data_IF_828138867263
#
_entry.id   IF_828138867263
#
_cell.length_a   1.000
_cell.length_b   1.000
_cell.length_c   1.000
_cell.angle_alpha   90.00
_cell.angle_beta   90.00
_cell.angle_gamma   90.00
#
_symmetry.space_group_name_H-M   'P 1'
#
loop_
_entity.id
_entity.type
_entity.pdbx_description
1 polymer ?
#
# COMPACT_ATOMS: atom_id res chain seq x y z
N UNK A 1 -5.24 8.46 -3.40
CA UNK A 1 -4.13 9.18 -2.44
C UNK A 1 -2.98 10.44 -3.83
N UNK A 2 -3.71 11.26 -3.38
CA UNK A 2 -3.30 12.32 -4.41
C UNK A 2 -1.81 13.17 -4.25
N UNK A 3 -1.08 12.31 -5.17
CA UNK A 3 0.64 12.31 -5.06
C UNK A 3 0.75 14.06 -5.30
N UNK A 4 -0.25 14.56 -6.07
CA UNK A 4 0.16 16.19 -5.90
C UNK A 4 0.27 17.10 -5.02
N UNK A 5 -0.96 16.37 -3.76
CA UNK A 5 -1.17 17.60 -2.45
C UNK A 5 -0.31 17.03 -1.54
N UNK A 6 1.22 15.99 -1.40
CA UNK A 6 1.74 15.78 -0.47
C UNK A 6 3.27 16.86 -1.10
N UNK A 7 2.60 17.87 -1.67
CA UNK A 7 3.92 18.88 -1.92
C UNK A 7 5.12 18.60 -1.60
N UNK A 8 6.09 18.50 -1.73
CA UNK A 8 7.33 18.26 -1.24
C UNK A 8 7.56 16.46 -0.76
N UNK A 9 6.72 15.61 -0.81
CA UNK A 9 7.60 14.43 -0.19
C UNK A 9 8.88 13.87 -1.69
N UNK A 10 9.90 14.32 -1.41
CA UNK A 10 11.13 13.79 -2.26
C UNK A 10 10.77 12.56 -1.94
N UNK A 11 11.01 11.65 -2.94
CA UNK A 11 11.16 10.37 -2.10
C UNK A 11 12.08 9.44 -2.07
N UNK A 12 13.40 10.41 -2.04
CA UNK A 12 14.50 10.39 -1.58
C UNK A 12 14.51 10.88 -0.14
N UNK A 13 13.63 11.07 0.29
CA UNK A 13 14.09 11.64 2.19
C UNK A 13 13.52 10.56 3.07
N UNK A 14 14.03 9.03 2.31
CA UNK A 14 14.04 8.11 3.01
C UNK A 14 15.59 8.39 3.96
N UNK A 15 14.84 8.33 5.56
CA UNK A 15 16.28 8.57 6.68
C UNK A 15 16.84 7.25 6.05
N UNK A 16 18.54 7.93 6.31
CA UNK A 16 19.51 6.68 5.77
C UNK A 16 19.63 5.62 6.87
N UNK A 17 19.39 4.59 7.28
CA UNK A 17 19.36 4.05 8.05
C UNK A 17 20.98 4.35 8.82
N UNK A 18 20.56 3.82 10.19
CA UNK A 18 22.13 4.31 10.71
C UNK A 18 23.19 3.20 10.57
N UNK A 19 24.58 3.62 10.30
CA UNK A 19 25.27 2.79 9.70
C UNK A 19 25.72 2.21 10.87
N UNK A 20 26.16 0.89 10.48
CA UNK A 20 26.99 0.41 11.64
C UNK A 20 28.39 0.11 11.26
N UNK A 21 29.25 -0.47 12.35
CA UNK A 21 30.33 -1.10 12.12
C UNK A 21 30.72 -1.97 10.75
N UNK A 22 30.01 -3.03 10.64
CA UNK A 22 29.46 -3.71 9.41
C UNK A 22 29.27 -3.65 8.38
N UNK A 23 28.81 -1.81 8.11
CA UNK A 23 28.58 -1.25 7.04
C UNK A 23 30.02 -1.02 6.38
N UNK A 24 30.61 -0.88 6.89
CA UNK A 24 32.04 0.08 6.18
C UNK A 24 32.36 -1.72 5.77
N UNK A 25 32.71 -2.56 6.08
CA UNK A 25 33.25 -3.84 5.10
C UNK A 25 32.40 -4.49 4.20
N UNK A 26 30.61 -4.68 4.23
CA UNK A 26 29.30 -4.52 3.59
C UNK A 26 29.11 -3.42 3.14
N UNK A 27 28.90 -2.44 2.08
CA UNK A 27 28.29 -1.60 2.13
C UNK A 27 26.97 -1.66 1.45
N UNK A 28 25.50 -1.42 2.15
CA UNK A 28 23.99 -1.46 1.76
C UNK A 28 23.99 -1.11 0.15
N UNK A 29 23.01 -1.72 -0.28
CA UNK A 29 22.99 -1.89 -1.56
C UNK A 29 21.71 -1.98 -1.50
N UNK A 30 20.44 -1.10 -2.68
CA UNK A 30 19.41 -1.33 -2.68
C UNK A 30 19.09 -2.32 -3.46
N UNK A 31 20.00 -3.27 -4.24
CA UNK A 31 19.99 -4.21 -5.01
C UNK A 31 19.83 -4.79 -4.35
N UNK A 32 19.80 -5.79 -2.83
CA UNK A 32 19.77 -6.48 -2.28
C UNK A 32 18.51 -7.03 -0.92
N UNK A 33 17.91 -8.24 -0.77
CA UNK A 33 17.12 -8.03 0.16
C UNK A 33 18.00 -8.16 1.70
N UNK A 34 17.49 -7.43 2.69
CA UNK A 34 17.63 -7.50 3.87
C UNK A 34 16.77 -8.02 4.78
N UNK A 35 16.92 -8.87 6.11
CA UNK A 35 16.68 -9.50 6.76
C UNK A 35 16.39 -8.25 8.30
N UNK A 36 14.67 -7.86 8.41
CA UNK A 36 15.05 -6.78 9.49
C UNK A 36 14.95 -7.38 10.99
N UNK A 37 15.90 -6.86 11.54
CA UNK A 37 16.08 -6.86 13.15
C UNK A 37 16.47 -8.14 13.71
N UNK A 38 17.05 -8.44 15.13
CA UNK A 38 17.40 -9.57 15.24
C UNK A 38 17.21 -10.63 15.07
N UNK A 39 15.32 -11.22 14.98
CA UNK A 39 14.77 -12.54 14.67
C UNK A 39 14.83 -12.62 13.88
N UNK A 40 14.99 -11.35 12.10
CA UNK A 40 15.51 -12.27 10.91
C UNK A 40 14.08 -12.67 10.43
N UNK A 41 12.80 -12.53 11.01
CA UNK A 41 11.48 -12.88 9.92
C UNK A 41 10.96 -12.19 8.88
N UNK A 42 11.22 -11.06 9.02
CA UNK A 42 10.69 -10.30 8.08
C UNK A 42 11.84 -9.93 7.19
N UNK A 43 11.74 -9.92 6.00
CA UNK A 43 12.69 -9.22 4.83
C UNK A 43 12.07 -7.78 4.63
N UNK A 44 13.28 -6.80 4.16
CA UNK A 44 12.88 -5.67 4.01
C UNK A 44 13.47 -5.32 2.16
N UNK A 45 13.08 -5.17 1.24
CA UNK A 45 13.81 -5.19 0.13
C UNK A 45 13.38 -3.45 -0.39
N UNK A 46 14.56 -2.90 -1.06
CA UNK A 46 14.99 -1.41 -0.99
C UNK A 46 14.65 -0.93 -2.01
N UNK A 47 13.34 0.59 -2.49
CA UNK A 47 12.81 0.56 -4.05
C UNK A 47 14.38 1.18 -4.60
N UNK A 48 14.64 0.80 -6.07
CA UNK A 48 15.15 1.35 -6.57
C UNK A 48 14.97 2.71 -6.88
N UNK A 49 15.67 3.71 -6.72
CA UNK A 49 15.71 5.08 -6.78
C UNK A 49 15.61 5.94 -8.57
N UNK A 50 15.87 5.16 -9.33
CA UNK A 50 15.95 5.74 -10.74
C UNK A 50 14.83 5.27 -11.52
N UNK A 51 14.58 3.99 -11.32
CA UNK A 51 13.01 3.19 -11.66
C UNK A 51 11.87 3.99 -11.55
N UNK A 52 12.04 4.21 -9.81
CA UNK A 52 11.16 4.86 -9.34
C UNK A 52 10.74 6.19 -9.25
N UNK A 53 11.95 7.05 -9.59
CA UNK A 53 11.96 8.22 -10.42
C UNK A 53 10.85 8.13 -11.65
N UNK A 54 11.21 7.62 -12.81
CA UNK A 54 10.48 7.35 -13.84
C UNK A 54 9.03 7.25 -14.04
N UNK A 55 8.40 7.09 -12.31
CA UNK A 55 6.75 7.08 -12.63
C UNK A 55 6.40 7.97 -11.60
N UNK A 56 6.97 8.47 -10.60
CA UNK A 56 6.89 9.32 -9.67
C UNK A 56 6.95 10.86 -9.64
N UNK A 57 7.93 10.82 -10.86
CA UNK A 57 8.67 12.20 -10.70
C UNK A 57 7.17 13.47 -11.63
N UNK A 58 6.94 14.28 -11.28
CA UNK A 58 6.06 15.43 -11.22
C UNK A 58 6.59 15.74 -12.59
N UNK A 59 7.78 16.27 -13.06
CA UNK A 59 8.40 16.52 -14.19
C UNK A 59 8.81 15.57 -15.43
N UNK A 60 8.71 14.54 -15.28
CA UNK A 60 9.95 13.83 -15.53
C UNK A 60 8.99 12.30 -15.69
N UNK A 61 8.44 12.13 -14.39
CA UNK A 61 6.95 10.74 -15.06
C UNK A 61 6.59 10.58 -16.29
N UNK A 62 6.65 9.20 -16.38
CA UNK A 62 5.63 8.90 -17.42
C UNK A 62 3.97 9.60 -17.42
N UNK A 63 3.36 9.30 -16.26
CA UNK A 63 1.97 9.62 -15.74
C UNK A 63 1.47 10.96 -16.52
N UNK A 64 2.81 11.56 -16.62
CA UNK A 64 2.54 13.26 -16.75
C UNK A 64 2.54 13.74 -18.14
N UNK A 65 2.78 12.52 -18.55
CA UNK A 65 2.80 12.86 -20.75
C UNK A 65 1.51 13.16 -21.14
N UNK A 66 1.94 14.38 -22.02
CA UNK A 66 0.89 15.12 -22.34
C UNK A 66 -0.47 14.45 -23.33
N UNK A 67 0.02 13.07 -23.74
CA UNK A 67 -1.17 12.28 -25.05
C UNK A 67 -1.83 11.36 -23.39
N UNK A 68 -1.92 10.94 -22.28
CA UNK A 68 -2.36 10.59 -21.44
C UNK A 68 -3.83 11.24 -20.91
N UNK A 69 -4.76 11.06 -20.56
CA UNK A 69 -6.25 11.08 -20.20
C UNK A 69 -5.96 12.48 -18.84
N UNK A 70 -6.17 13.61 -18.56
CA UNK A 70 -6.18 14.59 -17.56
C UNK A 70 -7.13 13.76 -17.00
N UNK A 71 -6.58 13.57 -15.69
CA UNK A 71 -6.97 12.96 -14.20
C UNK A 71 -8.15 14.23 -13.87
N UNK A 72 -8.10 15.45 -13.88
CA UNK A 72 -8.68 16.61 -12.67
C UNK A 72 -9.82 17.43 -13.98
N UNK A 73 -9.48 17.19 -15.14
CA UNK A 73 -10.47 17.96 -15.93
C UNK A 73 -11.80 16.62 -16.16
N UNK A 74 -12.99 17.25 -16.02
CA UNK A 74 -14.21 16.73 -16.09
C UNK A 74 -15.53 17.27 -16.67
N UNK A 75 -15.93 16.65 -17.30
CA UNK A 75 -17.35 17.25 -18.30
C UNK A 75 -18.58 16.92 -17.43
N UNK A 76 -19.01 17.84 -16.93
CA UNK A 76 -20.57 18.13 -15.85
C UNK A 76 -21.49 18.07 -16.83
N UNK A 77 -23.06 17.61 -16.18
CA UNK A 77 -22.81 16.90 -15.20
C UNK A 77 -22.22 15.18 -16.04
N UNK A 78 -21.82 13.83 -15.62
CA UNK A 78 -21.57 12.95 -15.77
C UNK A 78 -20.36 12.78 -15.39
N UNK A 79 -19.50 13.51 -15.14
CA UNK A 79 -18.06 13.28 -14.82
C UNK A 79 -17.57 12.29 -15.89
N UNK A 80 -17.28 12.78 -16.92
CA UNK A 80 -16.95 12.03 -18.24
C UNK A 80 -15.21 12.72 -18.30
N UNK A 81 -14.51 12.02 -18.29
CA UNK A 81 -13.28 12.44 -18.65
C UNK A 81 -12.68 12.07 -20.42
N UNK A 82 -12.72 13.86 -21.15
CA UNK A 82 -12.02 13.86 -22.32
C UNK A 82 -10.78 14.35 -23.04
N UNK A 83 -10.73 14.57 -21.90
CA UNK A 83 -9.23 15.44 -22.25
C UNK A 83 -7.84 14.66 -21.85
N UNK A 84 -7.13 14.93 -22.49
CA UNK A 84 -5.61 14.76 -22.35
C UNK A 84 -4.63 15.91 -21.67
N UNK A 85 -3.69 15.52 -20.65
CA UNK A 85 -2.82 16.10 -20.15
C UNK A 85 -2.46 17.56 -21.18
N UNK A 86 -2.09 17.26 -22.25
CA UNK A 86 -1.35 18.26 -23.25
C UNK A 86 0.31 18.85 -22.91
N UNK A 87 0.24 18.96 -21.37
CA UNK A 87 1.51 18.93 -20.67
C UNK A 87 1.71 19.88 -19.65
N UNK A 88 3.04 19.69 -18.61
CA UNK A 88 3.14 20.06 -17.53
C UNK A 88 2.09 21.51 -16.98
N UNK A 89 2.21 22.65 -17.92
CA UNK A 89 2.35 23.79 -17.94
C UNK A 89 0.74 24.52 -18.23
N UNK A 90 0.08 23.67 -19.07
CA UNK A 90 -1.17 23.97 -19.50
C UNK A 90 -2.47 23.53 -18.20
N UNK A 91 -3.39 25.19 -18.47
CA UNK A 91 -3.95 25.36 -17.68
C UNK A 91 -5.76 24.34 -17.88
N UNK A 92 -6.38 24.11 -17.19
CA UNK A 92 -7.27 23.09 -17.37
C UNK A 92 -8.27 23.48 -18.46
N UNK A 93 -8.26 24.79 -18.61
CA UNK A 93 -9.02 25.79 -19.95
C UNK A 93 -8.41 25.34 -20.78
N UNK A 94 -6.98 25.11 -21.14
CA UNK A 94 -6.08 24.95 -22.50
C UNK A 94 -5.71 23.57 -22.04
N UNK A 95 -6.76 22.52 -21.75
CA UNK A 95 -6.50 20.85 -21.97
C UNK A 95 -7.17 20.43 -23.49
N UNK A 96 -6.23 19.98 -24.72
CA UNK A 96 -6.74 19.64 -25.64
C UNK A 96 -7.57 18.21 -25.48
N UNK A 97 -8.26 17.30 -26.89
CA UNK A 97 -8.77 16.29 -26.91
C UNK A 97 -8.14 15.16 -26.74
N UNK A 98 -8.33 14.05 -25.63
CA UNK A 98 -7.94 12.65 -25.56
C UNK A 98 -8.08 11.86 -26.55
N UNK A 99 -7.10 11.66 -27.22
CA UNK A 99 -7.07 9.66 -28.44
C UNK A 99 -6.24 8.88 -27.56
N UNK A 100 -7.35 8.40 -27.51
CA UNK A 100 -6.69 6.44 -27.07
C UNK A 100 -5.64 6.01 -27.67
N UNK A 101 -5.96 6.21 -29.20
CA UNK A 101 -4.79 5.62 -29.56
C UNK A 101 -3.20 5.80 -29.23
N UNK A 102 -3.52 7.33 -29.52
CA UNK A 102 -2.37 7.78 -29.63
C UNK A 102 -1.66 7.42 -28.08
N UNK A 103 -2.30 7.49 -26.92
CA UNK A 103 -2.67 7.21 -25.85
C UNK A 103 -1.76 5.49 -25.43
N UNK A 104 -2.37 5.12 -26.13
CA UNK A 104 -2.10 3.33 -26.07
C UNK A 104 -0.54 3.28 -26.70
N UNK A 105 -0.54 3.80 -28.16
CA UNK A 105 1.01 3.76 -28.17
C UNK A 105 2.38 4.76 -27.16
N UNK A 106 1.28 5.47 -26.70
CA UNK A 106 2.86 5.92 -25.77
C UNK A 106 3.10 5.06 -24.51
N UNK A 107 2.10 4.43 -23.45
CA UNK A 107 2.08 3.38 -22.79
C UNK A 107 3.01 2.42 -23.46
N UNK A 108 2.77 1.90 -24.54
CA UNK A 108 3.97 0.84 -24.84
C UNK A 108 5.36 1.64 -25.15
N UNK A 109 5.33 2.62 -25.67
CA UNK A 109 6.70 2.95 -25.91
C UNK A 109 7.07 3.33 -24.18
N UNK A 110 6.43 3.89 -23.23
CA UNK A 110 7.13 3.89 -22.01
C UNK A 110 7.45 2.35 -21.00
N UNK A 111 6.83 1.60 -21.79
CA UNK A 111 7.33 -0.03 -21.39
C UNK A 111 8.17 -0.54 -21.68
N UNK A 112 8.31 -0.20 -22.92
CA UNK A 112 9.64 -0.36 -23.52
C UNK A 112 11.20 0.17 -22.95
N UNK A 113 10.79 1.83 -22.72
CA UNK A 113 11.59 2.25 -22.12
C UNK A 113 11.88 1.95 -20.86
N UNK A 114 11.24 1.75 -20.32
CA UNK A 114 10.81 1.34 -18.62
C UNK A 114 11.51 0.05 -18.58
N UNK A 115 11.59 -1.17 -19.55
CA UNK A 115 12.15 -2.38 -19.77
C UNK A 115 13.51 -2.09 -19.89
N UNK A 116 14.04 -1.72 -20.77
CA UNK A 116 15.38 -1.07 -20.91
C UNK A 116 15.91 -0.46 -19.95
N UNK A 117 15.22 0.26 -19.17
CA UNK A 117 16.07 1.05 -18.02
C UNK A 117 15.91 0.40 -16.97
N UNK A 118 15.26 -1.21 -16.77
CA UNK A 118 15.58 -1.85 -15.54
C UNK A 118 16.30 -2.78 -16.07
N UNK A 119 17.10 -2.92 -17.67
CA UNK A 119 18.13 -3.75 -18.29
C UNK A 119 19.27 -3.20 -17.87
N UNK A 120 19.12 -1.86 -17.72
CA UNK A 120 20.51 -0.68 -18.00
C UNK A 120 20.99 -0.71 -16.50
N UNK A 121 20.21 -0.67 -15.20
CA UNK A 121 20.26 -0.90 -13.83
C UNK A 121 21.15 -2.21 -13.79
N UNK A 122 20.09 -3.11 -13.90
CA UNK A 122 21.20 -4.83 -14.15
C UNK A 122 22.25 -4.56 -14.33
N UNK A 123 22.80 -4.54 -15.72
CA UNK A 123 24.29 -4.11 -15.82
C UNK A 123 25.21 -3.35 -15.27
N UNK A 124 24.71 -2.76 -14.34
CA UNK A 124 25.44 -1.53 -13.30
C UNK A 124 25.81 -2.60 -12.19
N UNK A 125 24.44 -2.72 -11.94
CA UNK A 125 24.74 -3.39 -10.34
C UNK A 125 25.11 -4.67 -9.99
N UNK A 126 24.99 -5.95 -11.13
CA UNK A 126 25.12 -7.29 -10.87
C UNK A 126 26.66 -7.30 -10.76
N UNK A 127 27.65 -6.91 -11.26
CA UNK A 127 28.94 -6.74 -10.99
C UNK A 127 29.33 -6.68 -9.46
N UNK A 128 28.84 -5.87 -9.05
CA UNK A 128 28.88 -5.44 -7.54
C UNK A 128 28.23 -6.36 -7.24
N UNK A 129 27.34 -7.15 -7.03
CA UNK A 129 26.71 -8.03 -6.16
C UNK A 129 25.19 -7.79 -6.06
N UNK A 130 24.52 -7.15 -7.34
CA UNK A 130 22.95 -6.49 -6.88
C UNK A 130 22.57 -8.05 -7.50
N UNK A 131 21.12 -8.18 -6.98
CA UNK A 131 20.75 -9.53 -6.84
C UNK A 131 19.02 -9.28 -7.39
N UNK A 132 18.42 -7.95 -6.85
CA UNK A 132 17.08 -7.46 -7.13
C UNK A 132 17.09 -6.20 -7.43
N UNK A 133 16.05 -5.31 -8.14
CA UNK A 133 15.51 -3.97 -8.39
C UNK A 133 13.73 -4.15 -8.02
N UNK A 134 13.83 -3.55 -6.88
CA UNK A 134 12.65 -3.59 -5.97
C UNK A 134 12.12 -2.37 -7.12
N UNK A 135 11.04 -2.16 -7.24
CA UNK A 135 9.82 -0.99 -8.21
C UNK A 135 8.91 -1.12 -7.32
N UNK A 136 8.31 -1.09 -6.34
CA UNK A 136 7.21 -0.72 -5.42
C UNK A 136 6.64 0.60 -5.43
N UNK A 137 5.23 0.74 -6.18
CA UNK A 137 3.89 1.41 -6.82
C UNK A 137 2.93 1.23 -5.99
N UNK A 138 2.11 2.24 -5.61
CA UNK A 138 0.78 1.95 -4.99
C UNK A 138 -0.28 1.77 -6.23
N UNK A 139 -0.77 0.76 -6.01
CA UNK A 139 -1.64 0.16 -6.67
C UNK A 139 -2.77 0.91 -7.61
N UNK A 140 -3.01 2.04 -6.80
CA UNK A 140 -4.35 2.68 -7.82
C UNK A 140 -3.58 3.59 -8.30
N UNK A 141 -2.32 3.94 -8.34
CA UNK A 141 -2.02 4.28 -9.63
C UNK A 141 -2.04 4.06 -10.98
N UNK A 142 -2.26 2.99 -11.26
CA UNK A 142 -2.37 1.75 -12.31
C UNK A 142 -3.60 2.13 -12.55
N UNK A 143 -4.70 3.02 -13.28
CA UNK A 143 -6.32 2.51 -13.99
C UNK A 143 -6.61 3.94 -13.38
N UNK A 144 -6.41 4.20 -11.85
CA UNK A 144 -6.95 5.86 -11.24
C UNK A 144 -6.37 6.67 -11.76
N UNK A 145 -5.02 6.75 -11.15
CA UNK A 145 -4.27 8.35 -11.06
C UNK A 145 -3.51 8.35 -12.46
N UNK A 146 -3.37 7.22 -13.42
CA UNK A 146 -2.84 6.85 -14.60
C UNK A 146 -4.04 5.54 -15.20
N UNK A 147 -4.43 6.28 -16.54
CA UNK A 147 -5.21 5.44 -16.66
C UNK A 147 -4.74 4.29 -17.22
N UNK A 148 -3.98 5.57 -18.92
CA UNK A 148 -2.84 4.28 -19.33
C UNK A 148 -1.85 3.08 -18.74
N UNK A 149 -1.96 3.58 -17.32
CA UNK A 149 -0.79 2.76 -16.70
C UNK A 149 -1.34 0.98 -16.16
N UNK A 150 -2.19 0.65 -16.65
CA UNK A 150 -2.58 -0.71 -17.09
C UNK A 150 -2.09 -1.24 -18.07
N UNK A 151 -2.44 -0.32 -19.49
CA UNK A 151 -1.87 -0.73 -20.66
C UNK A 151 0.06 -0.91 -19.96
N UNK A 152 0.63 0.10 -19.77
CA UNK A 152 1.93 0.25 -19.48
C UNK A 152 2.48 -1.43 -18.50
N UNK A 153 1.94 -1.60 -17.87
CA UNK A 153 2.12 -2.58 -17.26
C UNK A 153 2.18 -3.96 -17.60
N UNK A 154 0.84 -3.71 -18.41
CA UNK A 154 0.75 -5.29 -19.27
C UNK A 154 1.91 -5.54 -19.92
N UNK A 155 2.13 -3.98 -20.98
CA UNK A 155 3.21 -4.11 -22.12
C UNK A 155 4.67 -4.42 -21.56
N UNK A 156 4.78 -3.89 -20.36
CA UNK A 156 6.34 -4.50 -19.15
C UNK A 156 6.46 -5.29 -19.15
N UNK A 157 5.34 -6.51 -18.42
CA UNK A 157 5.62 -7.50 -18.37
C UNK A 157 5.70 -8.56 -19.62
N UNK A 158 4.88 -8.56 -20.90
CA UNK A 158 5.37 -8.95 -21.91
C UNK A 158 6.78 -9.01 -22.28
N UNK A 159 7.16 -7.56 -22.32
CA UNK A 159 8.70 -7.29 -22.36
C UNK A 159 9.61 -7.81 -21.82
N UNK A 160 9.35 -7.44 -20.54
CA UNK A 160 10.23 -8.30 -19.74
C UNK A 160 10.62 -10.14 -19.59
N UNK A 161 8.98 -10.70 -19.91
CA UNK A 161 8.84 -11.80 -20.62
C UNK A 161 10.03 -12.43 -21.39
N UNK A 162 9.81 -11.65 -22.59
CA UNK A 162 10.49 -12.15 -23.95
C UNK A 162 11.59 -11.92 -24.32
N UNK A 163 12.11 -10.36 -23.84
CA UNK A 163 13.66 -9.91 -24.67
C UNK A 163 14.32 -9.15 -23.38
N UNK A 164 13.98 -9.65 -22.11
CA UNK A 164 15.02 -8.66 -21.00
C UNK A 164 15.87 -9.81 -20.06
N UNK A 165 16.95 -9.30 -19.84
CA UNK A 165 18.03 -10.13 -19.10
C UNK A 165 17.36 -10.19 -17.58
N UNK A 166 16.46 -9.07 -16.94
CA UNK A 166 15.93 -8.94 -15.60
C UNK A 166 14.16 -9.89 -15.97
N UNK A 167 13.87 -10.43 -14.97
CA UNK A 167 12.68 -11.50 -15.21
C UNK A 167 11.86 -10.60 -13.76
N UNK A 168 10.71 -10.65 -13.87
CA UNK A 168 9.63 -10.51 -13.01
C UNK A 168 9.57 -11.45 -12.12
N UNK A 169 9.69 -10.78 -10.52
CA UNK A 169 9.29 -12.20 -9.24
C UNK A 169 8.45 -11.49 -8.56
N UNK A 170 8.16 -12.29 -7.82
CA UNK A 170 7.73 -11.99 -6.36
C UNK A 170 8.45 -11.69 -5.32
N UNK A 171 8.47 -11.16 -4.40
CA UNK A 171 9.51 -10.83 -3.24
C UNK A 171 9.97 -12.03 -2.85
N UNK A 172 8.70 -12.89 -2.55
CA UNK A 172 8.37 -14.66 -2.08
C UNK A 172 9.56 -15.45 -2.70
N UNK A 173 9.17 -15.70 -4.16
CA UNK A 173 9.94 -15.72 -5.07
C UNK A 173 11.30 -15.77 -5.17
N UNK A 174 11.73 -14.43 -4.94
CA UNK A 174 13.05 -14.09 -4.73
C UNK A 174 13.57 -14.67 -3.42
N UNK A 175 13.06 -15.04 -2.43
CA UNK A 175 13.73 -15.36 -0.94
C UNK A 175 13.42 -16.79 -1.04
N UNK A 176 12.70 -17.28 -1.98
CA UNK A 176 12.53 -18.84 -1.92
C UNK A 176 14.14 -19.49 -3.05
N UNK A 177 13.89 -18.16 -3.71
CA UNK A 177 15.30 -18.66 -4.69
C UNK A 177 16.60 -18.67 -4.16
N UNK A 178 16.33 -17.98 -3.05
CA UNK A 178 18.21 -18.05 -2.02
C UNK A 178 18.08 -18.62 -0.96
N UNK A 179 17.25 -19.98 -0.91
CA UNK A 179 17.29 -21.04 -0.28
C UNK A 179 18.23 -22.31 -0.43
N UNK A 180 18.98 -22.29 0.31
CA UNK A 180 20.09 -23.66 -0.29
C UNK A 180 19.39 -24.83 -0.01
N UNK A 181 18.72 -25.49 -1.50
CA UNK A 181 18.11 -26.62 -1.25
C UNK A 181 18.77 -28.10 -0.50
N UNK A 182 20.07 -28.22 -0.08
CA UNK A 182 20.71 -28.93 0.23
C UNK A 182 20.68 -28.93 1.83
N UNK A 183 20.08 -27.69 2.50
CA UNK A 183 20.98 -27.20 3.79
C UNK A 183 19.03 -27.02 4.56
N UNK A 184 18.40 -26.26 3.73
CA UNK A 184 16.74 -25.48 4.07
C UNK A 184 17.13 -24.26 4.28
N UNK A 185 18.06 -24.10 4.47
CA UNK A 185 18.74 -22.17 5.54
C UNK A 185 18.69 -21.69 3.67
N UNK A 186 18.37 -20.58 4.36
CA UNK A 186 18.46 -19.18 3.18
C UNK A 186 20.00 -18.84 3.29
N UNK A 187 20.60 -18.30 2.12
CA UNK A 187 21.98 -17.58 2.90
C UNK A 187 21.83 -16.83 3.79
N UNK A 188 22.72 -16.52 4.14
CA UNK A 188 22.98 -15.02 5.61
C UNK A 188 23.05 -13.90 4.67
N UNK A 189 21.95 -13.41 4.77
CA UNK A 189 21.56 -12.01 4.04
C UNK A 189 22.02 -10.42 5.14
N UNK A 190 22.21 -10.06 5.02
CA UNK A 190 22.76 -8.74 6.25
C UNK A 190 21.25 -8.63 6.74
N UNK A 191 21.35 -8.21 7.98
CA UNK A 191 20.53 -7.72 9.01
C UNK A 191 20.44 -6.27 8.94
N UNK A 192 19.63 -5.63 8.93
CA UNK A 192 19.41 -4.12 9.00
C UNK A 192 18.64 -4.03 10.69
N UNK A 193 18.55 -2.88 11.13
CA UNK A 193 17.67 -2.06 11.33
C UNK A 193 16.97 -0.84 10.76
N UNK A 194 15.34 -1.03 10.93
CA UNK A 194 15.28 0.23 10.39
C UNK A 194 14.98 1.43 11.10
N UNK A 195 15.02 2.78 10.52
CA UNK A 195 14.57 3.50 11.02
C UNK A 195 12.90 3.43 11.39
N UNK A 196 12.25 4.38 12.53
CA UNK A 196 11.19 4.94 12.80
C UNK A 196 10.70 6.16 11.52
N UNK A 197 9.94 5.93 10.76
CA UNK A 197 9.33 6.50 10.18
C UNK A 197 7.71 6.22 9.11
N UNK A 198 7.40 6.76 8.50
CA UNK A 198 6.32 6.93 7.74
C UNK A 198 6.48 7.07 6.03
N UNK A 199 5.23 6.75 5.43
CA UNK A 199 4.90 7.50 4.26
C UNK A 199 5.22 9.26 4.44
N UNK A 200 4.67 9.82 5.24
CA UNK A 200 4.69 11.23 5.38
C UNK A 200 5.92 11.80 4.45
N UNK A 201 5.44 12.72 4.18
CA UNK A 201 6.72 13.85 3.47
C UNK A 201 7.77 14.10 4.26
N UNK A 202 8.04 14.75 5.76
CA UNK A 202 9.08 14.34 6.36
C UNK A 202 9.39 12.92 6.81
N UNK A 203 8.76 11.67 6.36
CA UNK A 203 9.21 10.46 6.82
C UNK A 203 8.40 10.49 8.69
N UNK A 204 7.45 11.11 8.57
CA UNK A 204 7.03 11.01 10.36
C UNK A 204 5.62 10.87 9.96
N UNK A 205 4.80 10.95 11.13
CA UNK A 205 3.77 10.77 11.41
C UNK A 205 2.75 11.53 11.43
N UNK A 206 2.57 12.81 11.24
CA UNK A 206 2.12 14.04 11.33
C UNK A 206 1.00 14.00 10.05
N UNK A 207 0.82 13.77 9.05
CA UNK A 207 -0.27 13.27 8.14
C UNK A 207 -1.10 12.43 8.76
N UNK A 208 -1.19 11.76 9.82
CA UNK A 208 -2.11 10.82 10.45
C UNK A 208 -2.54 11.00 11.52
N UNK A 209 -1.07 11.52 12.70
CA UNK A 209 -1.20 11.85 14.17
C UNK A 209 -1.15 13.37 13.78
N UNK A 210 -2.22 14.20 14.23
CA UNK A 210 -2.17 15.62 14.70
C UNK A 210 -3.58 16.04 14.99
N UNK A 211 -3.66 17.28 16.00
CA UNK A 211 -5.00 17.44 16.20
C UNK A 211 -5.98 17.29 15.94
N UNK A 212 -5.86 17.55 14.18
CA UNK A 212 -7.34 17.10 13.62
C UNK A 212 -7.66 15.55 13.74
N UNK A 213 -7.13 14.81 13.48
CA UNK A 213 -7.38 13.66 13.63
C UNK A 213 -7.14 12.96 14.71
N UNK A 214 -6.74 13.88 16.21
CA UNK A 214 -6.93 12.90 17.29
C UNK A 214 -7.94 12.20 18.08
N UNK A 215 -9.41 12.45 17.94
CA UNK A 215 -10.62 12.65 17.89
C UNK A 215 -10.74 10.45 17.22
N UNK A 216 -10.57 10.68 15.93
CA UNK A 216 -9.98 9.19 15.57
C UNK A 216 -9.57 7.88 16.39
N UNK A 217 -8.31 8.20 16.89
CA UNK A 217 -7.48 7.53 17.29
C UNK A 217 -7.91 7.03 19.00
N UNK A 218 -8.20 8.36 19.36
CA UNK A 218 -8.89 7.80 21.09
C UNK A 218 -10.30 6.79 20.55
N UNK A 219 -10.95 7.10 19.63
CA UNK A 219 -12.42 5.87 19.59
C UNK A 219 -11.47 5.25 18.98
N UNK A 220 -10.66 4.65 18.17
CA UNK A 220 -9.89 3.61 17.52
C UNK A 220 -9.70 2.62 18.68
N UNK A 221 -8.81 3.34 19.26
CA UNK A 221 -8.09 2.37 20.25
C UNK A 221 -8.57 2.12 21.12
N UNK A 222 -9.76 2.50 21.81
CA UNK A 222 -10.97 1.84 23.05
C UNK A 222 -11.50 1.01 22.36
N UNK A 223 -12.05 1.35 21.01
CA UNK A 223 -12.39 0.07 19.96
C UNK A 223 -11.78 -1.22 19.97
N UNK A 224 -10.64 -1.29 19.44
CA UNK A 224 -9.62 -2.31 19.37
C UNK A 224 -9.55 -2.98 20.70
N UNK A 225 -9.06 -1.98 21.40
CA UNK A 225 -8.86 -2.84 23.26
C UNK A 225 -10.28 -3.78 23.81
N UNK A 226 -11.28 -2.68 23.49
CA UNK A 226 -12.71 -3.77 23.98
C UNK A 226 -13.13 -4.89 22.86
N UNK A 227 -12.81 -4.52 21.56
CA UNK A 227 -12.59 -5.65 20.42
C UNK A 227 -11.99 -6.71 21.23
N UNK A 228 -10.70 -6.86 21.19
CA UNK A 228 -9.44 -8.05 21.80
C UNK A 228 -9.83 -8.80 23.30
N UNK A 229 -10.56 -7.55 24.04
CA UNK A 229 -10.94 -8.35 25.08
C UNK A 229 -12.35 -9.49 25.30
N UNK A 230 -12.89 -8.58 24.07
CA UNK A 230 -14.23 -9.71 23.93
C UNK A 230 -13.54 -10.94 23.07
N UNK A 231 -12.94 -10.79 22.34
CA UNK A 231 -12.62 -11.79 21.38
C UNK A 231 -11.91 -12.71 23.00
N UNK A 232 -11.27 -12.19 23.24
CA UNK A 232 -10.19 -13.38 24.16
C UNK A 232 -11.35 -14.23 25.29
N UNK A 233 -12.32 -13.26 26.14
CA UNK A 233 -13.32 -13.60 26.62
C UNK A 233 -14.25 -14.54 26.43
N UNK A 234 -14.98 -14.33 25.12
CA UNK A 234 -16.25 -14.73 24.72
C UNK A 234 -16.07 -16.19 23.41
N UNK A 235 -14.63 -15.80 22.80
CA UNK A 235 -14.96 -16.56 21.37
C UNK A 235 -14.69 -18.21 21.58
N UNK A 236 -13.54 -18.44 23.13
CA UNK A 236 -13.44 -19.50 23.22
C UNK A 236 -14.74 -20.61 23.94
N UNK A 237 -15.84 -19.97 24.60
CA UNK A 237 -17.03 -20.20 25.08
C UNK A 237 -18.14 -20.95 24.48
N UNK A 238 -18.37 -20.12 22.84
CA UNK A 238 -18.96 -20.10 22.43
C UNK A 238 -18.96 -20.28 20.40
N UNK A 239 -17.71 -20.81 20.11
CA UNK A 239 -17.14 -20.38 18.70
C UNK A 239 -18.42 -20.31 17.57
N UNK A 240 -19.11 -21.46 17.73
CA UNK A 240 -19.66 -21.77 16.17
C UNK A 240 -21.29 -20.00 16.17
N UNK A 241 -21.97 -20.51 17.48
CA UNK A 241 -23.09 -19.41 17.31
C UNK A 241 -22.62 -17.52 17.22
N UNK A 242 -21.41 -17.29 17.67
CA UNK A 242 -21.11 -16.45 18.39
C UNK A 242 -19.98 -15.84 16.53
N UNK A 243 -19.04 -16.88 15.76
CA UNK A 243 -17.74 -16.12 15.04
C UNK A 243 -19.00 -15.68 13.67
N UNK A 244 -20.09 -15.30 13.64
CA UNK A 244 -20.43 -14.92 12.20
C UNK A 244 -20.41 -13.07 12.82
N UNK A 245 -20.76 -12.94 14.17
CA UNK A 245 -20.31 -11.55 14.89
C UNK A 245 -19.04 -10.96 14.91
N UNK A 246 -18.06 -12.31 15.70
CA UNK A 246 -16.63 -11.87 15.66
C UNK A 246 -16.00 -11.65 14.18
N UNK A 247 -16.49 -12.37 12.87
CA UNK A 247 -16.21 -11.93 11.29
C UNK A 247 -16.43 -10.60 11.40
N UNK A 248 -17.59 -10.34 11.85
CA UNK A 248 -18.02 -8.95 10.78
C UNK A 248 -17.55 -7.80 12.15
N UNK A 249 -17.79 -8.28 13.39
CA UNK A 249 -16.73 -6.90 14.12
C UNK A 249 -15.20 -7.01 13.26
N UNK A 250 -14.43 -8.06 13.65
CA UNK A 250 -13.36 -7.75 13.22
C UNK A 250 -13.44 -7.01 11.57
N UNK A 251 -14.19 -6.87 10.37
CA UNK A 251 -13.95 -6.36 9.35
C UNK A 251 -14.16 -4.97 9.72
N UNK A 252 -15.34 -4.39 10.57
CA UNK A 252 -15.58 -3.38 10.82
C UNK A 252 -14.49 -2.33 11.64
N UNK A 253 -13.35 -3.35 12.54
CA UNK A 253 -12.24 -2.89 13.05
C UNK A 253 -11.27 -2.50 11.80
N UNK A 254 -11.10 -3.83 11.01
CA UNK A 254 -9.90 -3.34 10.08
C UNK A 254 -10.32 -2.38 8.67
N UNK A 255 -11.74 -1.79 8.46
CA UNK A 255 -12.23 -0.95 7.93
C UNK A 255 -11.59 0.66 8.49
N UNK A 256 -12.25 0.37 10.14
CA UNK A 256 -11.91 1.95 11.14
C UNK A 256 -10.61 1.96 11.44
N UNK A 257 -9.75 0.88 10.88
CA UNK A 257 -8.51 0.92 10.68
C UNK A 257 -7.21 1.31 9.30
N UNK A 258 -8.26 1.32 8.51
CA UNK A 258 -7.72 2.13 7.14
C UNK A 258 -6.97 3.23 7.47
N UNK A 259 -5.77 3.83 7.22
CA UNK A 259 -5.31 4.71 7.28
C UNK A 259 -5.48 5.91 6.13
N UNK A 260 -6.46 5.57 5.33
CA UNK A 260 -6.90 6.70 4.36
C UNK A 260 -8.06 7.82 5.25
N UNK A 261 -8.49 7.28 6.04
CA UNK A 261 -9.30 7.90 7.09
C UNK A 261 -8.66 9.31 7.40
N UNK A 262 -7.75 9.01 8.18
CA UNK A 262 -6.90 10.22 8.67
C UNK A 262 -6.00 11.11 7.95
N UNK A 263 -5.55 10.55 6.56
CA UNK A 263 -4.75 10.99 5.36
C UNK A 263 -5.90 11.93 4.77
N UNK A 264 -7.15 11.53 4.87
CA UNK A 264 -7.97 12.30 3.92
C UNK A 264 -8.79 13.57 5.07
N UNK A 265 -8.69 13.45 5.95
CA UNK A 265 -8.82 14.20 7.04
C UNK A 265 -7.93 15.62 7.11
N UNK A 266 -6.87 14.82 6.92
CA UNK A 266 -5.39 16.30 7.18
C UNK A 266 -4.99 16.83 6.01
N UNK A 267 -5.74 15.89 5.05
CA UNK A 267 -5.43 16.93 3.67
C UNK A 267 -6.48 17.44 3.25
N UNK A 268 -7.70 17.57 3.79
CA UNK A 268 -8.79 18.16 3.58
C UNK A 268 -9.82 18.00 2.15
N UNK A 269 -9.72 16.63 1.70
CA UNK A 269 -9.66 16.69 0.44
C UNK A 269 -11.58 16.06 0.39
N UNK A 270 -11.96 15.39 1.43
CA UNK A 270 -12.72 14.67 0.97
C UNK A 270 -13.22 14.41 2.71
N UNK A 271 -12.95 15.45 4.04
CA UNK A 271 -12.32 15.30 5.38
C UNK A 271 -13.82 14.70 5.77
N UNK A 272 -15.23 15.53 5.75
CA UNK A 272 -16.19 14.98 5.53
C UNK A 272 -17.21 13.54 5.52
N UNK A 273 -16.46 13.28 4.35
CA UNK A 273 -16.87 11.97 4.00
C UNK A 273 -15.76 10.87 4.65
N UNK A 274 -14.33 11.07 4.94
CA UNK A 274 -13.70 10.27 5.58
C UNK A 274 -14.17 10.27 7.40
N UNK A 275 -14.65 10.96 7.90
CA UNK A 275 -14.90 11.30 9.41
C UNK A 275 -16.63 10.44 9.44
N UNK A 276 -17.33 10.54 8.24
CA UNK A 276 -18.53 9.67 8.17
C UNK A 276 -18.36 8.39 8.04
N UNK A 277 -17.39 7.86 7.13
CA UNK A 277 -16.71 6.34 6.58
C UNK A 277 -16.51 5.85 8.47
N UNK A 278 -15.67 6.61 8.81
CA UNK A 278 -14.38 6.07 10.00
C UNK A 278 -15.68 5.98 11.29
N UNK A 279 -16.32 7.13 11.19
CA UNK A 279 -17.54 6.92 12.31
C UNK A 279 -18.40 6.02 12.46
N UNK A 280 -19.08 5.35 11.18
CA UNK A 280 -20.07 5.03 10.65
C UNK A 280 -19.23 2.89 10.91
N UNK A 281 -17.82 2.66 10.30
CA UNK A 281 -17.49 1.52 10.72
C UNK A 281 -17.24 1.84 12.48
N UNK A 282 -16.58 2.21 13.08
CA UNK A 282 -16.87 2.60 14.69
C UNK A 282 -18.07 2.06 15.33
N UNK A 283 -19.51 2.45 14.64
CA UNK A 283 -20.65 2.93 15.26
C UNK A 283 -20.98 1.13 14.81
N UNK A 284 -20.58 0.53 13.87
CA UNK A 284 -20.79 -0.87 12.91
C UNK A 284 -20.22 -1.76 14.71
N UNK A 285 -18.61 -1.41 14.68
CA UNK A 285 -18.10 -2.38 15.11
C UNK A 285 -18.28 -2.04 17.12
N UNK A 286 -19.04 -1.09 17.19
CA UNK A 286 -19.30 -1.04 18.76
C UNK A 286 -20.73 -1.64 19.11
N UNK A 287 -21.89 -1.62 17.95
CA UNK A 287 -23.31 -2.22 17.79
C UNK A 287 -22.75 -3.76 18.06
N UNK A 288 -21.79 -4.47 17.30
CA UNK A 288 -21.59 -5.97 17.37
C UNK A 288 -21.01 -6.58 18.55
N UNK A 289 -20.12 -5.43 18.84
CA UNK A 289 -19.60 -5.66 20.50
C UNK A 289 -20.55 -5.82 21.31
N UNK A 290 -21.63 -4.90 21.43
CA UNK A 290 -22.88 -4.73 22.40
C UNK A 290 -23.57 -6.41 22.07
N UNK A 291 -24.01 -6.31 21.20
CA UNK A 291 -24.52 -7.60 21.32
C UNK A 291 -23.87 -9.00 21.43
N UNK A 292 -22.73 -9.13 21.34
CA UNK A 292 -21.67 -9.92 21.32
C UNK A 292 -21.62 -10.46 23.37
N UNK A 293 -21.26 -9.02 23.44
CA UNK A 293 -21.67 -8.96 25.56
C UNK A 293 -22.68 -9.27 25.58
N UNK A 294 -23.79 -8.29 25.56
CA UNK A 294 -25.40 -8.85 26.39
C UNK A 294 -25.58 -10.77 25.67
N UNK A 295 -24.97 -10.65 24.60
CA UNK A 295 -25.89 -12.32 24.73
C UNK A 295 -27.18 -11.98 24.18
N UNK A 296 -27.96 -10.88 23.89
CA UNK A 296 -29.15 -11.09 22.93
C UNK A 296 -28.95 -9.98 21.91
N UNK A 297 -30.21 -10.13 21.06
CA UNK A 297 -30.45 -9.35 19.94
C UNK A 297 -28.57 -9.58 19.29
N UNK A 298 -29.03 -8.41 18.23
CA UNK A 298 -28.09 -8.14 16.97
C UNK A 298 -27.76 -8.81 15.44
N UNK A 299 -28.97 -9.74 15.64
CA UNK A 299 -28.96 -10.05 13.98
C UNK A 299 -29.69 -9.39 13.01
N UNK A 300 -30.11 -8.43 13.52
CA UNK A 300 -30.61 -7.29 12.89
C UNK A 300 -28.91 -6.38 12.12
N UNK A 301 -28.58 -6.02 13.41
CA UNK A 301 -27.46 -5.39 12.85
C UNK A 301 -26.28 -6.10 12.01
N UNK A 302 -26.01 -7.65 12.92
CA UNK A 302 -25.49 -8.90 11.49
C UNK A 302 -25.84 -8.48 10.74
N UNK A 303 -27.02 -8.63 10.30
CA UNK A 303 -27.52 -8.44 8.59
C UNK A 303 -26.88 -7.27 8.00
N UNK A 304 -27.40 -6.65 8.48
CA UNK A 304 -27.22 -5.10 8.19
C UNK A 304 -25.90 -5.17 7.83
N UNK A 305 -24.88 -4.78 8.56
CA UNK A 305 -23.23 -4.70 8.41
C UNK A 305 -22.96 -5.54 7.63
N UNK A 306 -22.88 -7.16 7.28
CA UNK A 306 -22.41 -8.16 6.78
C UNK A 306 -22.94 -7.78 4.92
N UNK A 307 -24.47 -7.31 5.33
CA UNK A 307 -24.78 -6.99 3.72
C UNK A 307 -23.79 -5.76 3.28
N UNK A 308 -23.70 -4.84 3.97
CA UNK A 308 -22.52 -3.86 3.47
C UNK A 308 -21.05 -3.69 3.19
N UNK A 309 -20.36 -4.77 4.00
CA UNK A 309 -19.40 -4.86 3.88
C UNK A 309 -19.14 -6.29 4.48
N UNK A 310 -18.60 -7.26 2.95
CA UNK A 310 -17.85 -8.28 2.81
C UNK A 310 -16.83 -8.72 2.88
N UNK A 311 -16.04 -7.98 2.92
CA UNK A 311 -14.17 -7.70 2.68
C UNK A 311 -14.28 -8.84 3.50
N UNK A 312 -12.54 -9.70 3.43
CA UNK A 312 -11.92 -10.47 3.91
C UNK A 312 -12.83 -11.81 4.51
N UNK A 313 -13.24 -12.66 2.92
CA UNK A 313 -14.15 -13.72 3.46
C UNK A 313 -13.35 -14.98 4.48
N UNK A 314 -12.59 -15.29 4.82
CA UNK A 314 -12.25 -16.24 5.67
C UNK A 314 -11.64 -15.57 6.95
N UNK A 315 -11.90 -14.18 7.51
CA UNK A 315 -11.65 -13.79 8.57
C UNK A 315 -11.81 -14.43 9.84
N UNK A 316 -13.03 -14.78 10.42
CA UNK A 316 -13.76 -15.68 11.08
C UNK A 316 -12.78 -17.03 11.10
N UNK A 317 -11.72 -17.65 10.09
CA UNK A 317 -11.17 -19.36 9.98
C UNK A 317 -10.26 -18.73 10.58
N UNK A 318 -9.30 -17.47 10.66
CA UNK A 318 -7.78 -16.59 10.89
C UNK A 318 -8.37 -15.92 12.63
N UNK A 319 -9.38 -15.61 13.02
CA UNK A 319 -9.84 -15.39 14.45
C UNK A 319 -9.28 -16.90 14.83
N UNK A 320 -10.27 -17.87 14.86
CA UNK A 320 -10.46 -19.29 15.33
C UNK A 320 -8.62 -20.15 15.49
N UNK A 321 -8.01 -19.48 14.64
CA UNK A 321 -6.99 -19.74 14.88
C UNK A 321 -5.71 -19.32 15.33
N UNK A 322 -6.11 -18.19 15.66
CA UNK A 322 -5.19 -16.99 16.92
C UNK A 322 -5.86 -17.13 17.71
N UNK A 323 -6.53 -18.79 18.19
CA UNK A 323 -6.86 -19.11 20.05
C UNK A 323 -5.40 -19.25 20.45
N UNK A 324 -5.23 -18.33 21.62
CA UNK A 324 -3.49 -18.70 21.92
C UNK A 324 -2.78 -17.38 22.32
N UNK A 325 -3.41 -16.68 21.27
CA UNK A 325 -2.27 -15.62 20.71
C UNK A 325 -2.60 -14.27 21.97
N UNK A 326 -0.98 -14.51 22.98
CA UNK A 326 -1.50 -13.24 23.97
C UNK A 326 -0.96 -11.75 23.18
N UNK A 327 -1.70 -11.15 23.27
CA UNK A 327 -0.95 -9.53 22.81
C UNK A 327 0.36 -9.64 23.73
N UNK A 328 1.61 -9.30 22.69
CA UNK A 328 2.88 -8.83 23.02
C UNK A 328 2.67 -7.44 24.29
N UNK A 329 2.92 -7.26 25.30
CA UNK A 329 2.86 -7.15 26.68
C UNK A 329 3.52 -5.23 25.79
N UNK A 330 1.97 -4.35 26.04
CA UNK A 330 2.39 -2.81 25.53
C UNK A 330 3.64 -2.05 26.48
#
# INVERSE_FOLDING_TARGET
>A
MCIRDSGDADPTNLRAPVETELDRYYPRSPYRAYRVGSAGKVSAFVRDPESTLRVWSRHEGYPGDGGYLEFHKIRWPGGLKLWRVTGANVELGGKEPYDANVARARAHKHAADYASLLGRIDRTVRPAGGEVIATPFDTELFGHWWYEGVDFIGDLYRDLGSRSAVRAATASDHLDAQVDRRTGRRADGQSIELAEGSWGANGDFSKWMNPETQWTWDRLWALEDRFWNTVQRLLPVSPSARLPFFAQAARELLLAQSSDWQFIISTGAAGDYASKRFTGHCDALASLLDALESGEGGEAALAEHAGNDDCFPNIGEILCGMRGYRSPDR
#
